data_IF_791162377188
#
_entry.id   IF_791162377188
#
_cell.length_a   1.000
_cell.length_b   1.000
_cell.length_c   1.000
_cell.angle_alpha   90.00
_cell.angle_beta   90.00
_cell.angle_gamma   90.00
#
_symmetry.space_group_name_H-M   'P 1'
#
loop_
_entity.id
_entity.type
_entity.pdbx_description
1 polymer ?
#
# COMPACT_ATOMS: atom_id res chain seq x y z
N UNK A 1 1.77 -15.30 9.64
CA UNK A 1 2.67 -14.24 9.94
C UNK A 1 2.32 -13.09 10.28
N UNK A 2 2.30 -12.20 11.01
CA UNK A 2 1.21 -10.92 11.96
C UNK A 2 2.14 -10.20 12.01
N UNK A 3 1.83 -8.77 11.28
CA UNK A 3 2.70 -7.38 11.44
C UNK A 3 1.67 -6.66 12.31
N UNK A 4 2.06 -6.33 13.22
CA UNK A 4 1.83 -5.39 14.47
C UNK A 4 2.55 -3.81 13.94
N UNK A 5 1.57 -2.57 13.58
CA UNK A 5 2.02 -1.43 12.83
C UNK A 5 1.65 -1.04 14.57
N UNK A 6 2.57 -0.88 15.49
CA UNK A 6 2.49 0.23 16.29
C UNK A 6 1.57 1.66 16.49
N UNK A 7 0.66 2.03 16.23
CA UNK A 7 0.02 3.07 15.88
C UNK A 7 -0.35 4.41 17.27
N UNK A 8 0.42 5.45 17.14
CA UNK A 8 0.67 6.22 18.28
C UNK A 8 -0.86 7.09 18.71
N UNK A 9 -1.56 7.24 19.54
CA UNK A 9 -2.67 7.55 19.59
C UNK A 9 -3.20 9.20 18.69
N UNK A 10 -1.80 9.70 18.44
CA UNK A 10 -2.45 10.76 17.63
C UNK A 10 -2.47 10.66 16.02
N UNK A 11 -2.01 9.44 15.98
CA UNK A 11 -2.00 9.42 14.33
C UNK A 11 -3.45 8.21 14.09
N UNK A 12 -4.05 7.98 15.24
CA UNK A 12 -5.76 7.84 14.91
C UNK A 12 -6.25 8.51 13.63
N UNK A 13 -6.68 7.50 12.66
CA UNK A 13 -7.69 7.97 11.33
C UNK A 13 -6.52 8.18 10.57
N UNK A 14 -5.45 8.71 10.46
CA UNK A 14 -4.48 8.54 9.42
C UNK A 14 -4.30 7.12 8.60
N UNK A 15 -4.26 7.79 7.24
CA UNK A 15 -3.69 6.48 6.36
C UNK A 15 -2.68 5.82 6.57
N UNK A 16 -2.97 4.51 6.73
CA UNK A 16 -1.60 3.83 7.16
C UNK A 16 -1.25 3.14 5.79
N UNK A 17 0.37 3.10 5.57
CA UNK A 17 0.69 2.54 4.49
C UNK A 17 1.83 1.64 4.69
N UNK A 18 1.89 0.96 4.44
CA UNK A 18 2.80 -0.52 4.10
C UNK A 18 3.55 -0.91 2.76
N UNK A 19 4.78 -0.05 2.67
CA UNK A 19 6.10 -0.53 1.54
C UNK A 19 7.05 -1.76 1.97
N UNK A 20 6.63 -2.73 1.18
CA UNK A 20 8.01 -3.78 0.78
C UNK A 20 8.47 -4.22 -0.12
N UNK A 21 9.78 -3.19 -0.19
CA UNK A 21 10.49 -4.22 -1.29
C UNK A 21 11.97 -4.26 -1.82
N UNK A 22 12.39 -5.14 -2.42
CA UNK A 22 12.86 -6.37 -2.33
C UNK A 22 13.83 -6.48 -3.97
N UNK A 23 15.17 -6.03 -4.42
CA UNK A 23 15.65 -6.29 -5.28
C UNK A 23 16.77 -6.92 -5.52
N UNK A 24 17.55 -7.21 -6.66
CA UNK A 24 18.62 -8.21 -6.80
C UNK A 24 19.38 -7.51 -8.08
N UNK A 25 20.38 -6.82 -7.32
CA UNK A 25 21.09 -6.29 -8.88
C UNK A 25 20.04 -5.41 -10.05
N UNK A 26 20.68 -5.69 -10.93
CA UNK A 26 20.10 -4.86 -12.25
C UNK A 26 19.15 -5.65 -13.05
N UNK A 27 18.99 -6.31 -12.24
CA UNK A 27 18.13 -7.81 -12.78
C UNK A 27 16.47 -8.26 -12.61
N UNK A 28 16.57 -7.55 -11.14
CA UNK A 28 15.08 -7.83 -10.80
C UNK A 28 14.98 -6.28 -9.71
N UNK A 29 13.49 -5.81 -9.59
CA UNK A 29 13.04 -5.15 -8.37
C UNK A 29 11.75 -5.38 -8.09
N UNK A 30 11.54 -5.42 -7.02
CA UNK A 30 10.12 -5.51 -6.69
C UNK A 30 9.23 -4.65 -5.70
N UNK A 31 8.10 -3.92 -5.79
CA UNK A 31 7.90 -3.51 -4.81
C UNK A 31 6.25 -3.33 -4.62
N UNK A 32 6.14 -3.40 -3.38
CA UNK A 32 4.35 -4.00 -2.94
C UNK A 32 3.77 -2.55 -1.73
N UNK A 33 2.83 -1.87 -2.45
CA UNK A 33 2.48 -1.27 -1.24
C UNK A 33 1.17 -1.70 -1.03
N UNK A 34 0.77 -1.31 0.05
CA UNK A 34 -0.08 -1.32 0.85
C UNK A 34 -0.66 0.03 1.47
N UNK A 35 -2.04 0.54 1.35
CA UNK A 35 -2.20 1.28 1.74
C UNK A 35 -3.90 1.23 2.10
N UNK A 36 -4.00 2.27 3.31
CA UNK A 36 -5.10 2.14 3.60
C UNK A 36 -5.54 3.46 4.44
N UNK A 37 -6.36 3.72 3.59
CA UNK A 37 -7.52 5.69 3.96
C UNK A 37 -9.10 4.83 4.96
N UNK A 38 -8.76 4.66 6.27
CA UNK A 38 -10.02 4.48 6.82
C UNK A 38 -11.09 6.11 6.75
N UNK A 39 -10.74 7.17 6.75
CA UNK A 39 -11.38 8.27 6.56
C UNK A 39 -11.74 8.56 5.22
N UNK A 40 -11.14 7.83 4.51
CA UNK A 40 -11.91 8.17 2.74
C UNK A 40 -12.32 6.44 2.54
N UNK A 41 -12.47 5.21 3.08
CA UNK A 41 -13.01 4.44 3.06
C UNK A 41 -12.28 3.46 2.05
N UNK A 42 -10.93 4.13 1.88
CA UNK A 42 -10.43 2.72 1.12
C UNK A 42 -9.36 2.37 1.39
N UNK A 43 -9.21 1.01 0.73
CA UNK A 43 -8.10 -0.11 0.75
C UNK A 43 -7.82 -0.31 -0.34
N UNK A 44 -5.94 0.25 -0.59
CA UNK A 44 -5.68 -0.37 -1.25
C UNK A 44 -4.43 -1.68 -1.73
N UNK A 45 -3.98 -2.17 -2.45
CA UNK A 45 -2.57 -2.95 -2.77
C UNK A 45 -1.97 -2.42 -4.02
N UNK A 46 -0.54 -2.42 -4.61
CA UNK A 46 -0.42 -1.90 -5.39
C UNK A 46 1.26 -3.03 -5.16
N UNK A 47 1.14 -3.63 -6.78
CA UNK A 47 2.48 -4.75 -6.92
C UNK A 47 3.14 -4.12 -8.34
N UNK A 48 4.45 -3.64 -7.96
CA UNK A 48 5.21 -3.66 -9.19
C UNK A 48 6.41 -4.26 -9.18
N UNK A 49 6.88 -4.95 -10.38
CA UNK A 49 8.15 -6.00 -10.82
C UNK A 49 8.57 -5.86 -11.73
N UNK A 50 10.00 -5.25 -11.54
CA UNK A 50 10.68 -5.12 -12.87
C UNK A 50 12.21 -5.52 -13.32
N UNK A 51 12.27 -5.25 -14.63
CA UNK A 51 13.72 -5.94 -15.00
C UNK A 51 14.36 -4.40 -15.15
N UNK A 52 15.51 -3.68 -14.02
CA UNK A 52 16.10 -2.44 -14.53
C UNK A 52 16.73 -2.09 -15.74
N UNK A 53 17.49 -3.31 -16.31
CA UNK A 53 18.63 -2.70 -17.22
C UNK A 53 17.60 -3.24 -18.55
N UNK A 54 16.73 -3.87 -18.60
CA UNK A 54 16.08 -4.00 -19.70
C UNK A 54 15.01 -3.26 -19.95
N UNK A 55 14.45 -1.85 -18.64
CA UNK A 55 13.66 -1.11 -18.87
C UNK A 55 12.48 -1.28 -18.80
N UNK A 56 12.24 -2.70 -18.89
CA UNK A 56 10.97 -3.11 -18.61
C UNK A 56 10.09 -2.98 -17.23
N UNK A 57 9.11 -2.90 -16.95
CA UNK A 57 7.86 -3.43 -15.71
C UNK A 57 6.93 -3.75 -15.94
N UNK A 58 5.99 -3.95 -14.94
CA UNK A 58 4.88 -4.17 -14.75
C UNK A 58 4.29 -3.92 -13.50
N UNK A 59 3.04 -2.93 -13.16
CA UNK A 59 2.50 -2.32 -12.20
C UNK A 59 1.25 -2.73 -12.06
N UNK A 60 0.53 -3.55 -11.36
CA UNK A 60 -0.37 -3.88 -11.00
C UNK A 60 -1.14 -3.55 -9.30
N UNK A 61 -2.10 -3.37 -9.57
CA UNK A 61 -3.05 -2.81 -8.22
C UNK A 61 -4.63 -3.50 -8.50
N UNK A 62 -4.77 -3.35 -7.08
CA UNK A 62 -6.17 -3.66 -6.66
C UNK A 62 -6.64 -3.08 -5.38
N UNK A 63 -7.90 -2.24 -5.73
CA UNK A 63 -8.26 -1.55 -4.35
C UNK A 63 -9.95 -2.02 -4.02
N UNK A 64 -10.11 -2.05 -3.04
CA UNK A 64 -12.15 -1.57 -2.40
C UNK A 64 -11.91 -0.50 -2.05
N UNK A 65 -12.77 0.14 -2.19
CA UNK A 65 -13.79 1.32 -1.75
C UNK A 65 -15.19 0.75 -0.78
N UNK A 66 -15.43 1.49 -0.04
CA UNK A 66 -16.23 1.64 1.35
C UNK A 66 -16.77 3.06 1.72
N UNK A 67 -17.62 3.12 2.44
CA UNK A 67 -18.33 4.54 2.73
C UNK A 67 -17.51 5.11 3.70
N UNK A 68 -17.13 6.19 3.77
CA UNK A 68 -16.53 6.92 4.75
C UNK A 68 -16.79 6.89 6.37
N UNK A 69 -15.90 7.21 7.20
CA UNK A 69 -16.98 7.00 8.60
C UNK A 69 -17.34 8.48 8.37
N UNK A 70 -16.86 9.58 7.86
CA UNK A 70 -17.23 11.06 7.87
C UNK A 70 -18.68 10.88 7.12
N UNK A 71 -18.89 10.17 6.58
CA UNK A 71 -20.51 9.79 5.53
C UNK A 71 -21.18 8.81 6.49
N UNK A 72 -20.65 7.87 7.48
CA UNK A 72 -21.56 7.06 8.05
C UNK A 72 -22.10 7.94 9.57
N UNK A 73 -20.80 8.91 9.96
CA UNK A 73 -21.42 9.68 11.45
C UNK A 73 -21.85 11.15 11.41
N UNK A 74 -22.31 11.55 10.67
CA UNK A 74 -23.24 12.71 9.84
C UNK A 74 -22.77 13.81 10.68
#
# INVERSE_FOLDING_TARGET
MEVSVPIKQGDLGKPIGVDVGGGVGPYYQQNQHVGVDYLNGQVGTSFGGGVPFAGVGVNTGVGVSFPSINEIVG
#
